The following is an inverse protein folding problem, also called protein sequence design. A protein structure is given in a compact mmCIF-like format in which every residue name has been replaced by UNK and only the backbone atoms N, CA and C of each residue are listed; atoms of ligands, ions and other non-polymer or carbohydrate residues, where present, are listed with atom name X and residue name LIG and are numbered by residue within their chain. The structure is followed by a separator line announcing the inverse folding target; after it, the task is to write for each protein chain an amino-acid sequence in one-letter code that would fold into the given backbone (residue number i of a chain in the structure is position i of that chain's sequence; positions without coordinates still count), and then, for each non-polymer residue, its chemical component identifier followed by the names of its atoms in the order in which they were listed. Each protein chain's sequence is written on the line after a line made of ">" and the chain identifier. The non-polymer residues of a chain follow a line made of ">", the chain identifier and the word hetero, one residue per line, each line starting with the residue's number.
data_IF_257144264638
#
_entry.id   IF_257144264638
#
_cell.length_a   1.000
_cell.length_b   1.000
_cell.length_c   1.000
_cell.angle_alpha   90.00
_cell.angle_beta   90.00
_cell.angle_gamma   90.00
#
_symmetry.space_group_name_H-M   'P 1'
#
loop_
_entity.id
_entity.type
_entity.pdbx_description
1 polymer ?
#
# COMPACT_ATOMS: atom_id res chain seq x y z
N UNK A 1 14.06 25.76 16.89
CA UNK A 1 12.90 25.69 16.36
C UNK A 1 12.85 24.53 15.09
N UNK A 2 12.29 23.39 15.54
CA UNK A 2 11.95 22.24 14.32
C UNK A 2 10.41 22.79 14.04
N UNK A 3 10.61 22.83 12.89
CA UNK A 3 9.00 23.23 11.77
C UNK A 3 8.33 22.26 12.22
N UNK A 4 7.09 22.53 12.81
CA UNK A 4 6.06 21.09 13.07
C UNK A 4 5.70 20.79 11.45
N UNK A 5 5.60 19.84 11.14
CA UNK A 5 5.45 19.15 9.40
C UNK A 5 4.23 19.08 9.84
N UNK A 6 2.84 19.82 9.52
CA UNK A 6 1.51 19.21 9.75
C UNK A 6 1.79 18.84 8.20
N UNK A 7 1.34 17.15 7.85
CA UNK A 7 1.02 17.11 6.50
C UNK A 7 -0.52 17.74 5.97
N UNK A 8 -0.81 17.91 4.73
CA UNK A 8 -2.39 18.31 4.40
C UNK A 8 -3.19 16.83 5.48
N UNK A 9 -2.55 16.05 5.59
CA UNK A 9 -3.79 14.80 5.56
C UNK A 9 -3.64 14.18 6.91
N UNK A 10 -3.01 14.91 7.88
CA UNK A 10 -2.63 14.58 9.22
C UNK A 10 -1.96 12.82 9.43
N UNK A 11 -0.76 12.90 8.63
CA UNK A 11 -0.04 11.65 8.64
C UNK A 11 1.19 12.49 9.88
N UNK A 12 1.08 13.42 9.71
CA UNK A 12 2.59 14.03 10.88
C UNK A 12 1.65 14.98 11.67
N UNK A 13 1.53 14.37 13.22
CA UNK A 13 1.10 15.71 14.22
C UNK A 13 -0.25 16.12 14.03
N UNK A 14 -1.27 15.46 15.01
CA UNK A 14 -2.46 15.80 15.46
C UNK A 14 -2.83 15.62 16.68
N UNK A 15 -1.88 14.08 17.28
CA UNK A 15 -2.01 13.22 18.13
C UNK A 15 -0.68 12.66 18.85
N UNK A 16 -0.49 13.71 19.10
CA UNK A 16 1.14 13.51 20.52
C UNK A 16 0.08 12.06 21.07
N UNK A 17 1.02 10.55 20.56
CA UNK A 17 0.91 9.34 20.92
C UNK A 17 -0.50 8.23 20.58
N UNK A 18 0.22 7.13 19.83
CA UNK A 18 1.06 6.64 18.67
C UNK A 18 0.22 6.17 17.63
N UNK A 19 0.61 6.90 16.48
CA UNK A 19 0.26 6.56 15.34
C UNK A 19 1.28 5.27 15.24
N UNK A 20 0.98 4.43 15.76
CA UNK A 20 1.88 2.76 15.56
C UNK A 20 2.82 2.49 14.63
N UNK A 21 2.74 3.41 13.04
CA UNK A 21 3.83 2.90 12.09
C UNK A 21 2.78 2.65 10.93
N UNK A 22 1.44 3.35 10.80
CA UNK A 22 0.96 3.29 9.72
C UNK A 22 0.65 4.29 8.47
N UNK A 23 1.63 5.07 8.80
CA UNK A 23 1.48 6.12 7.57
C UNK A 23 1.48 5.94 6.42
N UNK A 24 3.31 4.74 6.29
CA UNK A 24 3.37 4.39 5.07
C UNK A 24 2.25 3.60 4.15
N UNK A 25 1.63 2.81 5.13
CA UNK A 25 0.35 1.88 4.52
C UNK A 25 -0.67 2.79 3.85
N UNK A 26 -1.10 3.57 4.32
CA UNK A 26 -1.89 4.66 4.22
C UNK A 26 -1.63 5.59 3.46
N UNK A 27 -0.42 6.45 3.20
CA UNK A 27 -0.10 6.65 2.02
C UNK A 27 0.05 6.06 0.46
N UNK A 28 0.47 4.85 0.77
CA UNK A 28 0.64 4.07 -0.33
C UNK A 28 -1.04 3.56 -0.48
N UNK A 29 -1.90 3.83 0.39
CA UNK A 29 -3.58 3.75 0.02
C UNK A 29 -4.44 4.15 -0.87
N UNK A 30 -4.19 5.50 -0.30
CA UNK A 30 -4.67 7.04 -0.65
C UNK A 30 -4.23 6.96 -2.09
N UNK A 31 -2.74 6.65 -2.27
CA UNK A 31 -2.01 7.04 -3.79
C UNK A 31 -2.45 5.83 -4.94
N UNK A 32 -2.73 5.01 -4.15
CA UNK A 32 -3.07 3.93 -5.06
C UNK A 32 -4.59 4.17 -5.65
N UNK A 33 -5.45 4.42 -4.62
CA UNK A 33 -6.93 5.15 -5.03
C UNK A 33 -7.06 6.22 -5.70
N UNK A 34 -6.36 6.75 -5.68
CA UNK A 34 -6.65 8.13 -6.23
C UNK A 34 -6.17 7.89 -7.51
N UNK A 35 -5.10 6.86 -8.02
CA UNK A 35 -4.61 6.97 -9.50
C UNK A 35 -5.83 6.04 -9.83
N UNK A 36 -6.48 5.09 -9.43
CA UNK A 36 -7.17 4.01 -10.42
C UNK A 36 -8.29 4.71 -10.48
N UNK A 37 -9.07 5.84 -9.53
CA UNK A 37 -10.24 6.67 -9.64
C UNK A 37 -9.86 7.69 -10.45
N UNK A 38 -8.79 8.28 -10.62
CA UNK A 38 -8.74 9.35 -11.55
C UNK A 38 -9.43 9.14 -13.35
N UNK A 39 -9.99 10.45 -13.65
CA UNK A 39 -10.20 9.93 -15.01
C UNK A 39 -9.06 10.10 -15.64
N UNK A 40 -9.28 9.38 -17.05
CA UNK A 40 -8.03 8.97 -17.95
C UNK A 40 -7.11 7.30 -17.10
N UNK A 41 -6.91 7.32 -16.35
CA UNK A 41 -7.01 5.67 -15.96
C UNK A 41 -5.59 5.29 -16.51
N UNK A 42 -5.22 5.31 -17.48
CA UNK A 42 -4.03 5.34 -17.75
C UNK A 42 -3.53 6.76 -18.82
N UNK A 43 -3.51 7.72 -17.75
CA UNK A 43 -2.30 8.95 -18.45
C UNK A 43 -0.81 8.15 -18.93
N UNK A 44 -0.93 7.61 -19.78
CA UNK A 44 0.56 7.59 -20.65
C UNK A 44 1.24 8.79 -20.21
N UNK A 45 2.37 8.20 -19.47
CA UNK A 45 3.54 8.75 -18.75
C UNK A 45 3.56 10.57 -19.21
N UNK A 46 3.71 10.77 -20.74
CA UNK A 46 3.86 11.70 -21.22
C UNK A 46 2.84 12.66 -20.98
N UNK A 47 2.07 12.39 -19.92
CA UNK A 47 1.08 13.40 -19.44
C UNK A 47 0.98 13.92 -18.17
N UNK A 48 1.32 12.75 -17.59
CA UNK A 48 1.63 13.16 -15.93
C UNK A 48 2.62 13.61 -15.42
N UNK A 49 3.82 13.97 -16.11
CA UNK A 49 5.14 14.58 -15.84
C UNK A 49 5.25 16.03 -14.66
N UNK A 50 3.98 16.75 -15.21
CA UNK A 50 2.94 18.11 -14.34
C UNK A 50 2.08 18.21 -13.99
N UNK A 51 1.44 16.82 -13.76
CA UNK A 51 0.22 17.55 -13.43
C UNK A 51 0.33 17.39 -11.46
N UNK A 52 -0.41 18.46 -11.07
CA UNK A 52 -0.59 18.77 -9.81
C UNK A 52 -0.11 17.41 -8.59
N UNK A 53 -1.17 16.43 -8.93
CA UNK A 53 -1.15 15.01 -8.17
C UNK A 53 0.66 14.47 -8.16
N UNK A 54 1.13 14.01 -9.62
CA UNK A 54 2.24 13.34 -9.56
C UNK A 54 3.27 14.55 -8.58
N UNK A 55 3.55 15.44 -8.84
CA UNK A 55 4.50 16.26 -7.79
C UNK A 55 4.07 16.35 -6.35
N UNK A 56 2.53 15.64 -6.00
CA UNK A 56 2.60 16.04 -4.97
C UNK A 56 2.77 14.60 -4.41
N UNK A 57 2.69 13.33 -4.73
CA UNK A 57 2.90 12.20 -4.73
C UNK A 57 4.25 12.23 -4.79
N UNK A 58 4.95 12.79 -5.37
CA UNK A 58 6.75 12.64 -5.33
C UNK A 58 7.04 13.55 -4.08
N UNK A 59 6.45 14.69 -3.89
CA UNK A 59 6.97 15.24 -2.39
C UNK A 59 6.15 13.96 -0.94
N UNK A 60 5.49 13.47 -1.44
CA UNK A 60 5.55 12.34 -0.11
C UNK A 60 6.19 11.52 -0.52
N UNK A 61 6.41 10.77 -1.56
CA UNK A 61 7.22 10.17 -1.87
C UNK A 61 8.79 10.19 -1.37
N UNK A 62 9.28 11.19 -1.49
CA UNK A 62 10.90 12.01 -0.98
C UNK A 62 10.56 11.61 1.03
N UNK A 63 9.93 11.86 1.45
CA UNK A 63 9.90 11.69 2.77
C UNK A 63 9.42 10.29 3.51
N UNK A 64 8.41 9.92 2.88
CA UNK A 64 8.19 8.13 3.42
C UNK A 64 9.50 7.22 2.73
N UNK A 65 9.61 7.37 1.95
CA UNK A 65 11.59 6.66 1.26
C UNK A 65 12.88 7.27 1.11
N UNK A 66 13.23 7.66 2.09
CA UNK A 66 14.38 8.57 2.76
C UNK A 66 15.79 7.76 1.97
N UNK A 67 15.77 6.57 1.31
CA UNK A 67 16.89 5.69 0.53
C UNK A 67 16.35 4.52 0.57
N UNK A 68 17.24 3.72 -0.36
CA UNK A 68 16.71 2.52 -1.04
C UNK A 68 16.08 1.55 -1.62
N UNK A 69 14.55 2.16 -1.64
CA UNK A 69 13.75 1.52 -2.14
C UNK A 69 12.91 1.15 -0.46
N UNK A 70 13.18 1.76 0.73
CA UNK A 70 13.05 1.38 1.97
C UNK A 70 11.50 2.70 2.06
N UNK A 71 10.48 1.65 2.48
CA UNK A 71 9.37 2.43 3.22
C UNK A 71 9.16 2.72 4.90
N UNK A 72 9.28 4.03 4.96
CA UNK A 72 9.45 4.17 6.12
C UNK A 72 7.93 3.96 6.98
N UNK A 73 7.50 3.41 7.95
CA UNK A 73 6.31 3.33 8.63
C UNK A 73 5.98 4.84 9.37
N UNK A 74 6.89 5.67 9.69
CA UNK A 74 6.84 6.64 10.26
C UNK A 74 7.75 7.94 9.80
N UNK A 75 7.91 8.67 9.64
CA UNK A 75 8.69 9.92 8.97
C UNK A 75 9.91 10.09 10.14
N UNK A 76 9.34 10.91 11.61
CA UNK A 76 10.07 11.18 12.80
C UNK A 76 11.15 10.53 13.27
N UNK A 77 12.12 10.90 12.84
CA UNK A 77 13.07 9.43 13.60
C UNK A 77 13.31 8.76 15.23
N UNK A 78 12.71 9.85 15.50
CA UNK A 78 12.23 9.50 17.40
C UNK A 78 11.48 8.24 17.40
N UNK A 79 10.58 7.93 16.40
CA UNK A 79 9.39 6.32 16.98
C UNK A 79 10.64 5.16 16.08
N UNK A 80 10.34 4.05 16.99
CA UNK A 80 10.64 3.07 16.43
C UNK A 80 10.17 2.71 14.76
N UNK A 81 9.26 2.86 14.65
CA UNK A 81 8.70 2.77 13.34
C UNK A 81 9.26 3.52 12.04
N UNK A 82 10.24 4.47 12.55
CA UNK A 82 11.06 4.65 11.57
C UNK A 82 11.97 4.21 11.28
N UNK A 83 12.20 2.79 12.00
CA UNK A 83 13.51 2.17 11.32
C UNK A 83 13.03 1.19 10.21
N UNK A 84 14.52 1.42 9.37
CA UNK A 84 14.34 0.75 7.92
C UNK A 84 14.08 -0.39 7.64
N UNK A 85 14.46 -1.30 8.64
CA UNK A 85 14.15 -2.52 9.18
C UNK A 85 12.89 -2.86 9.63
N UNK A 86 12.14 -2.27 9.56
CA UNK A 86 10.68 -2.38 10.19
C UNK A 86 9.47 -2.95 9.24
N UNK A 87 10.17 -2.55 7.71
CA UNK A 87 8.97 -2.43 6.95
C UNK A 87 7.77 -3.80 6.83
N UNK A 88 6.72 -3.32 6.67
CA UNK A 88 6.15 -4.66 6.59
C UNK A 88 5.37 -5.14 4.88
N UNK A 89 4.74 -5.93 5.02
CA UNK A 89 4.49 -6.22 3.69
C UNK A 89 3.44 -5.36 3.58
N UNK A 90 2.21 -4.97 4.32
CA UNK A 90 1.14 -4.35 4.20
C UNK A 90 1.46 -2.95 3.98
N UNK A 91 2.60 -2.41 4.34
CA UNK A 91 3.25 -1.08 3.80
C UNK A 91 3.62 -0.84 2.26
N UNK A 92 4.22 -2.27 2.01
CA UNK A 92 5.08 -2.37 0.43
C UNK A 92 4.07 -2.05 -0.81
N UNK A 93 2.41 -3.28 -0.20
CA UNK A 93 2.11 -3.50 -1.52
C UNK A 93 1.35 -2.05 -2.02
N UNK A 94 0.70 -1.56 -1.09
CA UNK A 94 -0.24 -0.01 -1.79
C UNK A 94 1.03 0.67 -2.56
N UNK A 95 2.02 0.54 -1.88
CA UNK A 95 3.18 1.61 -2.94
C UNK A 95 3.69 0.96 -3.44
N UNK A 96 3.84 -0.07 -4.16
CA UNK A 96 4.23 -1.01 -5.45
C UNK A 96 2.90 -0.34 -6.58
N UNK A 97 1.92 -0.44 -5.95
CA UNK A 97 0.55 -0.56 -6.78
C UNK A 97 0.82 1.52 -6.98
N UNK A 98 0.81 2.37 -6.09
CA UNK A 98 0.95 3.79 -6.32
C UNK A 98 2.15 4.07 -7.26
N UNK A 99 3.08 3.39 -6.79
CA UNK A 99 4.58 3.74 -7.89
C UNK A 99 3.89 3.07 -9.49
N UNK A 100 3.38 1.97 -9.19
CA UNK A 100 2.86 1.63 -10.97
C UNK A 100 2.16 2.71 -11.69
N UNK A 101 1.32 3.62 -10.83
CA UNK A 101 0.31 4.40 -11.46
C UNK A 101 1.27 5.33 -11.71
N UNK A 102 1.94 6.16 -10.45
CA UNK A 102 2.31 7.51 -10.25
C UNK A 102 4.02 7.80 -11.57
N UNK A 103 4.88 6.63 -10.34
CA UNK A 103 6.60 7.08 -11.40
C UNK A 103 6.60 5.43 -11.63
N UNK A 104 6.24 4.30 -12.34
CA UNK A 104 6.42 3.51 -12.21
C UNK A 104 8.33 3.13 -13.13
N UNK A 105 8.91 4.42 -13.18
CA UNK A 105 9.69 3.60 -13.95
C UNK A 105 11.37 4.61 -12.60
N UNK A 106 11.07 5.80 -12.41
CA UNK A 106 12.08 5.64 -11.22
C UNK A 106 11.55 5.25 -9.49
N UNK A 107 10.19 5.35 -9.32
CA UNK A 107 10.14 4.78 -8.01
C UNK A 107 9.81 3.47 -7.71
N UNK A 108 9.16 2.60 -8.94
CA UNK A 108 8.99 1.35 -8.98
C UNK A 108 10.44 0.65 -8.98
N UNK A 109 11.31 0.93 -9.84
CA UNK A 109 12.24 0.40 -10.16
C UNK A 109 13.68 0.82 -8.41
N UNK A 110 13.42 1.24 -7.80
CA UNK A 110 13.52 1.99 -6.40
C UNK A 110 13.41 0.83 -5.54
N UNK A 111 11.67 0.79 -5.27
CA UNK A 111 11.49 -0.35 -4.38
C UNK A 111 11.32 -1.61 -4.84
N UNK A 112 11.66 -2.08 -6.28
CA UNK A 112 11.95 -3.78 -6.43
C UNK A 112 13.69 -3.94 -5.95
N UNK A 113 14.44 -2.78 -6.47
CA UNK A 113 16.19 -2.93 -6.29
C UNK A 113 15.91 -3.12 -4.47
N UNK A 114 15.22 -2.18 -4.27
CA UNK A 114 14.99 -2.04 -2.35
C UNK A 114 14.90 -3.48 -1.75
N UNK A 115 14.00 -4.20 -2.15
CA UNK A 115 13.38 -5.35 -2.46
C UNK A 115 14.46 -6.88 -2.35
N UNK A 116 14.63 -7.02 -3.96
CA UNK A 116 15.89 -7.72 -4.49
C UNK A 116 16.77 -7.51 -3.36
N UNK A 117 17.53 -6.46 -3.09
CA UNK A 117 18.50 -6.33 -1.93
C UNK A 117 18.39 -6.73 -0.63
N UNK A 118 16.98 -7.00 -0.32
CA UNK A 118 16.69 -7.86 1.38
C UNK A 118 16.52 -9.12 0.98
N UNK A 119 16.88 -9.51 -0.18
CA UNK A 119 16.73 -11.08 -0.46
C UNK A 119 15.27 -11.45 -0.72
N UNK A 120 14.59 -10.79 -1.19
CA UNK A 120 13.18 -10.94 -1.43
C UNK A 120 12.33 -11.15 -0.32
N UNK A 121 12.93 -11.02 0.69
CA UNK A 121 11.89 -10.81 2.76
C UNK A 121 11.81 -9.68 2.22
N UNK A 122 10.80 -9.26 3.07
CA UNK A 122 10.16 -7.62 3.36
C UNK A 122 11.22 -6.77 4.06
N UNK A 123 12.07 -7.30 4.42
CA UNK A 123 12.84 -6.81 5.33
C UNK A 123 12.26 -6.52 6.64
N UNK A 124 13.11 -7.50 7.72
CA UNK A 124 13.38 -7.22 8.94
C UNK A 124 12.35 -6.94 9.56
N UNK A 125 11.28 -7.33 9.52
CA UNK A 125 10.14 -7.48 10.27
C UNK A 125 10.17 -9.10 11.37
N UNK A 126 11.55 -9.65 12.05
CA UNK A 126 12.20 -10.32 12.76
C UNK A 126 12.28 -9.71 14.16
N UNK A 127 11.42 -8.99 14.34
CA UNK A 127 10.85 -8.41 15.67
C UNK A 127 9.16 -8.15 16.11
N UNK A 128 8.41 -8.67 17.22
CA UNK A 128 6.72 -8.72 17.13
C UNK A 128 6.66 -7.31 17.38
N UNK A 129 6.10 -6.81 16.42
CA UNK A 129 5.70 -5.37 16.17
C UNK A 129 5.50 -4.16 17.97
N UNK A 130 5.82 -3.22 17.92
CA UNK A 130 6.26 -2.56 19.37
C UNK A 130 7.10 -3.28 20.68
N UNK A 131 7.71 -4.42 20.15
CA UNK A 131 8.42 -4.79 21.17
C UNK A 131 10.17 -4.21 21.04
N UNK A 132 11.09 -3.66 21.88
CA UNK A 132 12.10 -3.18 21.73
C UNK A 132 12.76 -4.03 22.96
N UNK A 133 14.22 -3.86 23.09
CA UNK A 133 15.25 -4.21 23.93
C UNK A 133 14.64 -3.88 25.88
N UNK A 134 14.15 -2.55 25.19
CA UNK A 134 13.87 -1.91 26.93
C UNK A 134 12.81 -2.38 27.29
N UNK A 135 11.74 -3.17 26.53
CA UNK A 135 10.04 -2.92 27.38
C UNK A 135 9.99 -4.95 26.72
N UNK A 136 11.03 -5.95 26.95
CA UNK A 136 11.13 -6.96 26.53
C UNK A 136 10.99 -7.84 27.98
N UNK A 137 9.86 -8.82 27.94
CA UNK A 137 9.23 -9.53 29.03
C UNK A 137 8.67 -8.46 29.96
N UNK A 138 7.86 -7.21 29.46
CA UNK A 138 6.93 -6.30 29.96
C UNK A 138 5.90 -6.82 29.49
N UNK A 139 4.85 -6.58 30.19
CA UNK A 139 3.75 -6.72 29.68
C UNK A 139 3.00 -4.76 29.24
N UNK A 140 2.95 -4.67 28.31
CA UNK A 140 2.35 -3.01 27.44
C UNK A 140 1.20 -3.52 26.20
N UNK A 141 -0.09 -2.87 27.03
CA UNK A 141 -1.63 -3.40 26.65
C UNK A 141 -2.00 -4.21 26.78
N UNK A 142 -1.54 -5.07 27.95
CA UNK A 142 -2.47 -6.37 27.71
C UNK A 142 -1.75 -7.67 27.20
N UNK A 143 -0.42 -7.21 26.30
CA UNK A 143 0.46 -7.98 25.80
C UNK A 143 2.02 -8.25 26.45
N UNK A 144 2.58 -8.95 26.58
CA UNK A 144 3.38 -9.33 26.99
C UNK A 144 4.69 -9.46 25.98
N UNK A 145 5.29 -8.08 25.81
CA UNK A 145 6.40 -7.88 24.86
C UNK A 145 7.96 -8.64 24.53
N UNK A 146 7.55 -9.08 23.39
CA UNK A 146 8.33 -10.00 22.71
C UNK A 146 10.21 -9.84 21.36
N UNK A 147 10.87 -9.05 22.57
CA UNK A 147 12.00 -8.62 21.52
C UNK A 147 12.86 -9.87 21.02
N UNK A 148 12.00 -11.28 21.01
CA UNK A 148 12.95 -12.28 20.41
C UNK A 148 12.53 -11.94 18.70
N UNK A 149 13.46 -13.30 18.25
CA UNK A 149 13.51 -13.39 16.40
C UNK A 149 12.69 -13.83 15.94
N UNK A 150 12.16 -13.77 14.99
CA UNK A 150 10.75 -14.09 14.52
C UNK A 150 11.13 -14.29 12.93
N UNK A 151 10.95 -15.11 12.21
CA UNK A 151 11.23 -15.60 10.65
C UNK A 151 10.30 -14.30 10.50
N UNK A 152 11.22 -13.61 9.27
CA UNK A 152 11.08 -12.42 8.37
C UNK A 152 9.62 -12.94 7.40
N UNK A 153 8.98 -11.69 7.11
CA UNK A 153 7.81 -12.25 6.62
C UNK A 153 7.87 -12.42 4.94
N UNK A 154 7.63 -13.55 4.50
CA UNK A 154 8.22 -14.49 3.15
C UNK A 154 7.13 -13.38 1.87
N UNK A 155 7.86 -13.00 0.82
CA UNK A 155 6.83 -12.70 -0.24
C UNK A 155 6.42 -13.84 -1.20
N UNK A 156 5.03 -13.33 -0.63
CA UNK A 156 3.95 -14.06 -1.40
C UNK A 156 3.70 -13.88 -3.02
N UNK A 157 3.11 -14.70 -3.36
CA UNK A 157 2.56 -14.22 -5.49
C UNK A 157 1.74 -13.02 -5.33
N UNK A 158 0.75 -12.90 -4.17
CA UNK A 158 -0.03 -11.04 -4.64
C UNK A 158 1.56 -10.49 -4.89
N UNK A 159 2.19 -10.31 -3.97
CA UNK A 159 3.45 -9.26 -4.32
C UNK A 159 3.80 -9.23 -5.26
N UNK A 160 4.40 -10.16 -5.95
CA UNK A 160 5.16 -10.45 -7.45
C UNK A 160 4.32 -10.22 -8.57
N UNK A 161 2.95 -10.60 -8.12
CA UNK A 161 1.56 -10.20 -8.90
C UNK A 161 1.57 -8.45 -9.30
N UNK A 162 1.36 -8.06 -8.54
CA UNK A 162 1.81 -6.39 -8.00
C UNK A 162 3.04 -6.04 -8.57
N UNK A 163 3.98 -6.43 -8.98
CA UNK A 163 5.52 -5.73 -9.67
C UNK A 163 5.03 -5.89 -10.87
N UNK A 164 4.57 -7.06 -11.29
CA UNK A 164 4.78 -7.45 -12.94
C UNK A 164 3.55 -6.33 -13.40
N UNK A 165 2.38 -6.46 -12.77
CA UNK A 165 1.30 -5.21 -13.15
C UNK A 165 1.94 -3.61 -13.05
N UNK A 166 2.90 -3.58 -12.42
CA UNK A 166 3.05 -2.13 -11.84
C UNK A 166 4.65 -2.04 -12.93
N UNK A 167 5.29 -3.19 -12.85
CA UNK A 167 6.10 -2.59 -14.35
C UNK A 167 5.45 -2.72 -16.01
N UNK A 168 3.78 -2.99 -16.34
CA UNK A 168 3.69 -3.57 -17.33
C UNK A 168 4.06 -4.43 -18.14
N UNK A 169 4.77 -5.62 -17.48
CA UNK A 169 5.98 -7.01 -17.99
C UNK A 169 4.80 -7.43 -18.58
N UNK A 170 4.25 -7.17 -19.79
CA UNK A 170 3.07 -8.16 -20.73
C UNK A 170 3.80 -9.84 -20.89
N UNK A 171 4.81 -9.86 -21.16
CA UNK A 171 5.36 -11.25 -21.26
C UNK A 171 5.37 -12.29 -20.28
N UNK A 172 5.33 -11.76 -18.76
CA UNK A 172 5.29 -12.46 -17.45
C UNK A 172 3.44 -12.46 -17.54
N UNK A 173 2.80 -12.35 -18.09
CA UNK A 173 1.29 -12.90 -18.38
C UNK A 173 1.30 -14.34 -17.45
N UNK A 174 1.83 -15.45 -18.44
CA UNK A 174 1.36 -16.45 -17.91
C UNK A 174 1.92 -16.77 -16.10
N UNK A 175 3.10 -16.29 -15.65
CA UNK A 175 2.93 -15.98 -14.21
C UNK A 175 2.14 -15.64 -13.82
N UNK A 176 1.44 -14.43 -13.75
CA UNK A 176 -0.04 -13.84 -13.57
C UNK A 176 -0.94 -14.93 -12.78
N UNK A 177 -1.32 -16.08 -14.29
CA UNK A 177 -2.09 -16.99 -13.94
C UNK A 177 -1.97 -17.81 -12.65
N UNK A 178 -0.63 -18.33 -12.55
CA UNK A 178 -0.22 -18.91 -10.67
C UNK A 178 -0.60 -17.98 -9.87
N UNK A 179 0.36 -16.61 -10.06
CA UNK A 179 0.18 -15.91 -8.58
C UNK A 179 -1.39 -14.97 -8.40
N UNK A 180 -2.44 -15.19 -8.96
CA UNK A 180 -3.62 -15.09 -9.30
C UNK A 180 -4.51 -15.99 -8.75
N UNK A 181 -4.00 -17.40 -8.74
CA UNK A 181 -4.61 -18.10 -7.44
C UNK A 181 -4.80 -17.50 -6.26
N UNK A 182 -3.94 -17.26 -5.85
CA UNK A 182 -3.84 -16.71 -4.26
C UNK A 182 -4.57 -15.81 -4.23
N UNK A 183 -4.56 -14.92 -4.76
CA UNK A 183 -5.91 -13.67 -5.06
C UNK A 183 -7.24 -13.88 -5.34
N UNK A 184 -7.24 -15.30 -5.72
CA UNK A 184 -8.81 -15.42 -5.70
C UNK A 184 -9.66 -16.14 -5.04
N UNK A 185 -8.20 -16.98 -4.24
CA UNK A 185 -8.66 -17.82 -2.85
C UNK A 185 -8.61 -16.35 -1.69
N UNK A 186 -7.80 -15.54 -1.79
CA UNK A 186 -7.94 -14.51 -1.06
C UNK A 186 -9.41 -13.72 -1.01
N UNK A 187 -9.89 -13.52 -2.77
CA UNK A 187 -11.57 -13.22 -2.26
C UNK A 187 -12.14 -13.68 -2.13
N UNK A 188 -12.14 -15.22 -1.60
CA UNK A 188 -13.02 -15.98 -1.17
C UNK A 188 -13.14 -16.02 0.53
N UNK A 189 -12.04 -15.78 0.90
CA UNK A 189 -11.64 -15.90 2.35
C UNK A 189 -11.99 -14.24 3.08
N UNK A 190 -11.58 -13.48 2.58
CA UNK A 190 -11.08 -11.80 2.92
C UNK A 190 -12.38 -11.32 3.09
N UNK A 191 -13.62 -11.76 2.12
CA UNK A 191 -14.77 -11.24 1.84
C UNK A 191 -15.47 -10.33 3.05
N UNK A 192 -15.55 -11.10 4.21
CA UNK A 192 -16.48 -10.82 5.09
C UNK A 192 -15.22 -9.81 6.29
N UNK A 193 -13.97 -9.43 5.81
CA UNK A 193 -13.44 -9.31 6.84
C UNK A 193 -13.10 -7.18 6.20
N UNK A 194 -12.82 -6.65 8.12
CA UNK A 194 -12.64 -4.89 7.43
C UNK A 194 -11.22 -5.20 8.24
N UNK A 195 -10.16 -5.32 7.84
CA UNK A 195 -8.91 -5.34 8.22
C UNK A 195 -7.68 -5.07 7.26
N UNK A 196 -6.58 -4.29 7.49
CA UNK A 196 -5.22 -3.60 6.37
C UNK A 196 -5.05 -5.14 5.15
N UNK A 197 -5.38 -6.40 5.66
CA UNK A 197 -5.33 -7.30 4.62
C UNK A 197 -6.14 -7.36 3.74
N UNK A 198 -7.34 -7.25 4.30
CA UNK A 198 -8.71 -7.19 3.02
C UNK A 198 -8.55 -5.87 2.17
N UNK A 199 -8.28 -4.55 2.84
CA UNK A 199 -7.42 -3.59 2.33
C UNK A 199 -6.44 -3.66 1.21
N UNK A 200 -5.32 -4.39 1.52
CA UNK A 200 -4.42 -4.43 0.52
C UNK A 200 -4.85 -5.59 -0.70
N UNK A 201 -5.15 -6.88 0.20
CA UNK A 201 -6.01 -7.70 -1.48
C UNK A 201 -7.08 -6.94 -2.14
N UNK A 202 -7.72 -5.63 -1.48
CA UNK A 202 -8.93 -5.33 -2.34
C UNK A 202 -8.42 -4.45 -3.44
N UNK A 203 -7.06 -3.48 -2.75
CA UNK A 203 -6.35 -2.94 -4.09
C UNK A 203 -5.25 -3.34 -4.67
N UNK A 204 -5.16 -5.13 -5.05
CA UNK A 204 -4.24 -5.69 -5.84
C UNK A 204 -4.90 -6.07 -6.78
N UNK A 205 -6.55 -6.70 -6.12
CA UNK A 205 -7.82 -6.72 -7.10
C UNK A 205 -8.13 -5.76 -8.02
N UNK A 206 -8.41 -4.90 -7.46
CA UNK A 206 -8.33 -3.50 -8.53
C UNK A 206 -7.24 -3.30 -8.99
N UNK A 207 -6.21 -3.25 -9.05
CA UNK A 207 -5.33 -3.13 -10.00
C UNK A 207 -4.95 -4.32 -10.33
N UNK A 208 -5.54 -5.57 -10.52
CA UNK A 208 -5.13 -6.51 -11.44
C UNK A 208 -6.39 -6.34 -12.61
N UNK A 209 -7.62 -5.88 -12.09
CA UNK A 209 -8.50 -5.91 -13.50
C UNK A 209 -8.42 -4.89 -14.22
N UNK A 210 -7.42 -3.55 -14.05
CA UNK A 210 -7.05 -2.28 -14.47
C UNK A 210 -5.72 -2.77 -15.47
N UNK A 211 -5.35 -3.57 -15.19
CA UNK A 211 -3.50 -3.56 -15.89
C UNK A 211 -3.76 -4.96 -16.66
N UNK A 212 -3.93 -6.08 -15.93
CA UNK A 212 -3.63 -7.45 -16.68
C UNK A 212 -4.04 -8.67 -15.96
N UNK A 213 -5.86 -8.45 -16.33
CA UNK A 213 -7.02 -9.55 -15.73
C UNK A 213 -6.84 -10.91 -16.48
N UNK A 214 -6.50 -11.98 -15.57
CA UNK A 214 -6.47 -13.37 -15.46
C UNK A 214 -8.21 -13.66 -15.57
N UNK A 215 -7.98 -14.95 -15.88
CA UNK A 215 -9.52 -16.14 -15.56
C UNK A 215 -9.64 -15.93 -14.15
N UNK A 216 -8.87 -15.45 -12.84
CA UNK A 216 -9.02 -15.62 -11.93
C UNK A 216 -9.29 -14.22 -10.98
N UNK A 217 -8.78 -13.27 -11.85
CA UNK A 217 -8.74 -11.81 -11.49
C UNK A 217 -10.68 -11.80 -12.12
N UNK A 218 -11.03 -12.24 -13.31
CA UNK A 218 -13.10 -12.34 -13.36
C UNK A 218 -13.58 -12.92 -11.93
N UNK A 219 -13.28 -14.03 -12.20
CA UNK A 219 -13.61 -15.28 -11.18
C UNK A 219 -13.51 -14.02 -9.65
N UNK A 220 -12.74 -13.45 -9.16
CA UNK A 220 -12.41 -12.82 -8.27
C UNK A 220 -13.71 -11.66 -8.05
N UNK A 221 -13.41 -10.93 -9.10
CA UNK A 221 -14.71 -9.87 -9.46
C UNK A 221 -16.29 -10.42 -8.88
N UNK A 222 -16.63 -11.40 -9.53
CA UNK A 222 -17.52 -11.98 -9.35
C UNK A 222 -17.99 -12.39 -8.09
N UNK A 223 -17.07 -12.58 -6.97
CA UNK A 223 -16.87 -12.85 -5.37
C UNK A 223 -17.12 -11.52 -4.44
N UNK A 224 -16.34 -10.46 -4.81
CA UNK A 224 -15.64 -9.48 -4.87
C UNK A 224 -16.42 -8.25 -5.63
N UNK A 225 -17.29 -7.90 -5.75
CA UNK A 225 -17.94 -6.94 -7.37
C UNK A 225 -17.22 -5.46 -6.83
N UNK A 226 -16.36 -4.50 -7.75
CA UNK A 226 -16.06 -3.46 -7.71
C UNK A 226 -16.21 -2.43 -6.79
N UNK A 227 -18.27 -2.09 -6.54
CA UNK A 227 -18.96 -1.57 -5.64
C UNK A 227 -18.43 -1.97 -4.58
N UNK A 228 -18.54 -2.84 -3.81
CA UNK A 228 -17.64 -3.31 -2.93
C UNK A 228 -16.38 -3.05 -2.36
N UNK A 229 -15.16 -3.04 -3.47
CA UNK A 229 -13.96 -3.36 -3.38
C UNK A 229 -14.04 -2.19 -2.92
N UNK A 230 -14.69 -0.62 -3.79
CA UNK A 230 -15.29 0.83 -3.47
C UNK A 230 -15.30 1.18 -2.45
N UNK A 231 -16.11 0.61 -1.68
CA UNK A 231 -17.08 1.02 -0.52
C UNK A 231 -15.82 0.47 0.10
N UNK A 232 -15.53 -0.76 1.10
CA UNK A 232 -14.45 -1.46 1.56
C UNK A 232 -13.74 -0.31 1.89
N UNK A 233 -12.51 0.66 0.58
CA UNK A 233 -11.47 1.42 0.38
C UNK A 233 -12.04 2.45 0.96
N UNK A 234 -13.44 3.14 0.66
CA UNK A 234 -14.00 4.33 0.90
C UNK A 234 -14.47 4.59 2.83
N UNK A 235 -14.97 3.08 3.16
CA UNK A 235 -14.96 3.20 4.66
C UNK A 235 -14.11 3.36 5.56
N UNK A 236 -12.22 2.62 4.76
CA UNK A 236 -11.16 3.10 5.46
C UNK A 236 -10.58 4.49 4.98
N UNK A 237 -10.93 4.88 4.30
CA UNK A 237 -11.04 6.48 3.57
C UNK A 237 -11.79 7.32 4.70
N UNK A 238 -13.00 7.30 5.69
CA UNK A 238 -13.16 7.83 6.16
C UNK A 238 -12.83 8.56 7.63
N UNK A 239 -11.48 7.96 7.67
CA UNK A 239 -10.57 7.86 9.14
C UNK A 239 -9.84 9.65 8.64
N UNK A 240 -10.29 9.85 7.23
CA UNK A 240 -9.79 10.89 6.07
C UNK A 240 -10.89 12.03 6.05
N UNK A 241 -11.50 13.13 6.74
CA UNK A 241 -12.51 13.18 6.57
C UNK A 241 -11.91 14.69 5.69
N UNK A 242 -11.48 15.22 5.43
CA UNK A 242 -10.96 16.21 3.96
C UNK A 242 -10.98 15.88 3.24
N UNK A 243 -10.53 14.54 2.47
CA UNK A 243 -10.97 14.18 1.19
C UNK A 243 -12.21 12.87 1.03
N UNK A 244 -13.01 12.90 2.13
CA UNK A 244 -13.91 12.25 2.05
C UNK A 244 -15.37 12.59 0.79
N UNK A 245 -15.43 13.50 0.82
CA UNK A 245 -15.86 14.37 -0.57
C UNK A 245 -15.40 13.90 -1.43
N UNK A 246 -13.80 14.31 -2.04
CA UNK A 246 -13.73 14.14 -3.38
C UNK A 246 -13.26 12.74 -3.74
N UNK A 247 -13.06 12.00 -2.56
CA UNK A 247 -13.51 10.35 -2.79
C UNK A 247 -15.22 10.06 -2.94
N UNK A 248 -15.99 10.32 -2.29
CA UNK A 248 -17.48 10.01 -2.57
C UNK A 248 -17.57 10.37 -4.32
N UNK A 249 -17.89 11.75 -4.69
CA UNK A 249 -17.83 12.31 -6.06
C UNK A 249 -16.96 11.27 -7.09
N UNK A 250 -15.79 11.33 -6.82
CA UNK A 250 -14.85 10.14 -7.15
C UNK A 250 -15.17 8.42 -7.67
N UNK A 251 -16.06 8.49 -6.85
CA UNK A 251 -16.36 7.35 -6.92
C UNK A 251 -17.86 6.95 -6.92
N UNK A 252 -18.96 8.42 -7.21
CA UNK A 252 -20.03 8.42 -7.90
C UNK A 252 -19.87 8.63 -9.52
N UNK A 253 -18.68 8.73 -9.94
CA UNK A 253 -18.63 9.07 -11.16
C UNK A 253 -17.37 8.08 -11.61
N UNK A 254 -16.70 7.21 -10.79
CA UNK A 254 -15.95 5.66 -11.37
C UNK A 254 -17.28 4.71 -11.53
N UNK A 255 -18.12 4.94 -11.18
CA UNK A 255 -19.60 3.76 -11.00
C UNK A 255 -20.39 4.37 -12.25
N UNK A 256 -20.58 5.34 -12.70
CA UNK A 256 -21.24 6.06 -14.15
C UNK A 256 -20.28 5.32 -15.00
N UNK A 257 -18.97 4.93 -14.91
CA UNK A 257 -17.91 4.56 -16.36
C UNK A 257 -18.01 3.30 -16.19
N UNK A 258 -18.39 2.01 -15.16
CA UNK A 258 -18.12 0.88 -15.25
C UNK A 258 -19.77 -0.06 -15.50
N UNK A 259 -20.49 0.94 -15.88
CA UNK A 259 -21.93 0.38 -16.86
C UNK A 259 -21.30 0.38 -18.08
#
# INVERSE_FOLDING_TARGET
>A
MVEKFIDKWGLLDKHYYPDGGDSGHREGLYWSLLAMMSPGKRLKYERAENSFYQKEYNEVMKKIHPSNGVILRHSNPKYDASDWDRMSRDQLQPHIIAAGYWSPEKELKRLFKGHLKRGLLFANNTRRNGSTKKNHGKLVAGEVRDYGWKMPDLTGPDIWGNFIRAFDYKILWPLLFITDIEMFLGSIIWRYKKDNITLNHTLSLLQAMDTMPTIWTWLSKKIMPVERLIKLAGEHLRDFPDDMVFFEDMFKDAHRNIK
#
